data_IF_289222558944
#
_entry.id   IF_289222558944
#
_cell.length_a   1.000
_cell.length_b   1.000
_cell.length_c   1.000
_cell.angle_alpha   90.00
_cell.angle_beta   90.00
_cell.angle_gamma   90.00
#
_symmetry.space_group_name_H-M   'P 1'
#
loop_
_entity.id
_entity.type
_entity.pdbx_description
1 polymer ?
#
# COMPACT_ATOMS: atom_id res chain seq x y z
N UNK A 1 -36.45 -8.89 0.56
CA UNK A 1 -34.84 -9.43 0.82
C UNK A 1 -33.83 -8.18 0.01
N UNK A 2 -33.08 -7.46 0.85
CA UNK A 2 -31.78 -6.18 0.36
C UNK A 2 -31.31 -7.10 -0.41
N UNK A 3 -30.89 -7.25 -1.62
CA UNK A 3 -29.81 -7.43 -2.16
C UNK A 3 -29.12 -6.34 -1.98
N UNK A 4 -27.89 -7.03 -0.63
CA UNK A 4 -26.48 -6.64 -0.74
C UNK A 4 -25.72 -6.63 -1.64
N UNK A 5 -25.78 -6.98 -2.62
CA UNK A 5 -24.64 -7.12 -3.71
C UNK A 5 -24.82 -5.91 -4.39
N UNK A 6 -26.04 -5.58 -4.65
CA UNK A 6 -26.41 -4.18 -5.17
C UNK A 6 -26.80 -3.04 -4.12
N UNK A 7 -26.17 -3.30 -3.22
CA UNK A 7 -25.80 -2.03 -2.25
C UNK A 7 -24.19 -1.97 -2.12
N UNK A 8 -23.40 -3.11 -2.30
CA UNK A 8 -21.95 -3.07 -2.07
C UNK A 8 -21.79 -2.65 -3.91
N UNK A 9 -22.28 -2.72 -4.05
CA UNK A 9 -21.90 -2.43 -5.52
C UNK A 9 -22.11 -0.93 -5.84
N UNK A 10 -23.18 -0.22 -5.58
CA UNK A 10 -23.45 1.01 -4.93
C UNK A 10 -22.37 2.01 -4.13
N UNK A 11 -21.91 1.21 -2.92
CA UNK A 11 -21.18 1.93 -2.40
C UNK A 11 -19.91 1.97 -2.84
N UNK A 12 -19.52 1.12 -3.57
CA UNK A 12 -18.06 0.80 -4.12
C UNK A 12 -18.18 1.75 -5.25
N UNK A 13 -19.29 1.87 -6.17
CA UNK A 13 -19.29 3.22 -7.00
C UNK A 13 -19.62 4.05 -6.39
N UNK A 14 -20.52 4.53 -5.65
CA UNK A 14 -20.80 6.10 -4.96
C UNK A 14 -20.15 6.81 -4.14
N UNK A 15 -19.13 5.84 -3.24
CA UNK A 15 -18.85 6.42 -2.46
C UNK A 15 -17.00 5.70 -2.45
N UNK A 16 -16.57 4.65 -2.44
CA UNK A 16 -15.58 4.59 -2.76
C UNK A 16 -14.62 4.83 -3.93
N UNK A 17 -14.98 4.84 -4.66
CA UNK A 17 -14.20 5.21 -6.28
C UNK A 17 -14.39 6.93 -5.80
N UNK A 18 -15.43 7.81 -5.77
CA UNK A 18 -14.92 9.16 -5.52
C UNK A 18 -14.16 9.53 -4.33
N UNK A 19 -14.02 8.75 -3.26
CA UNK A 19 -12.94 9.09 -2.07
C UNK A 19 -11.21 8.77 -2.61
N UNK A 20 -11.72 7.27 -3.27
CA UNK A 20 -10.44 7.12 -4.03
C UNK A 20 -9.66 8.40 -4.66
N UNK A 21 -10.80 8.55 -5.61
CA UNK A 21 -10.20 9.56 -6.65
C UNK A 21 -10.06 11.18 -5.60
N UNK A 22 -10.50 11.57 -4.46
CA UNK A 22 -10.42 12.60 -4.16
C UNK A 22 -8.89 12.76 -2.94
N UNK A 23 -9.03 11.31 -2.47
CA UNK A 23 -7.69 11.19 -1.72
C UNK A 23 -6.64 11.78 -2.02
N UNK A 24 -5.88 11.95 -2.86
CA UNK A 24 -4.77 12.35 -3.81
C UNK A 24 -4.73 13.71 -3.17
N UNK A 25 -5.58 14.65 -3.96
CA UNK A 25 -5.52 15.58 -3.87
C UNK A 25 -5.67 16.64 -1.98
N UNK A 26 -7.24 15.75 -1.73
CA UNK A 26 -7.24 15.75 -0.32
C UNK A 26 -6.04 15.59 0.86
N UNK A 27 -4.70 14.60 0.55
CA UNK A 27 -4.02 14.39 1.57
C UNK A 27 -2.80 15.79 1.35
N UNK A 28 -2.62 15.73 -0.21
CA UNK A 28 -1.62 17.36 -0.68
C UNK A 28 -2.42 18.28 -0.25
N UNK A 29 -3.36 18.39 -0.11
CA UNK A 29 -3.92 20.18 0.67
C UNK A 29 -3.64 19.76 2.10
N UNK A 30 -3.48 18.97 2.98
CA UNK A 30 -3.72 18.46 4.48
C UNK A 30 -2.53 18.80 4.73
N UNK A 31 -1.62 18.03 4.12
CA UNK A 31 0.00 18.18 4.29
C UNK A 31 0.38 19.76 4.17
N UNK A 32 1.34 19.99 5.10
CA UNK A 32 1.50 21.48 5.67
C UNK A 32 2.64 21.71 4.46
N UNK A 33 2.91 22.73 3.96
CA UNK A 33 4.26 23.11 3.09
C UNK A 33 5.32 23.68 4.40
N UNK A 34 6.84 22.69 3.77
CA UNK A 34 7.63 23.01 4.91
C UNK A 34 8.69 23.92 4.18
N UNK A 35 8.89 24.04 2.78
CA UNK A 35 9.42 24.90 1.89
C UNK A 35 9.74 26.58 2.41
N UNK A 36 10.75 27.31 2.53
CA UNK A 36 10.75 28.53 2.89
C UNK A 36 11.17 28.95 1.83
N UNK A 37 11.77 28.99 0.80
CA UNK A 37 12.69 29.00 -0.87
C UNK A 37 11.28 29.55 -1.31
N UNK A 38 11.16 30.13 -2.67
CA UNK A 38 10.30 31.02 -3.23
C UNK A 38 10.36 30.10 -4.81
N UNK A 39 10.96 29.61 -5.12
CA UNK A 39 11.27 29.07 -6.37
C UNK A 39 10.74 27.26 -6.29
N UNK A 40 10.96 26.98 -4.99
CA UNK A 40 10.44 25.78 -4.67
C UNK A 40 9.08 26.05 -3.91
N UNK A 41 8.42 26.71 -3.79
CA UNK A 41 7.42 27.14 -3.22
C UNK A 41 6.49 27.43 -4.97
N UNK A 42 6.80 27.97 -5.68
CA UNK A 42 6.17 27.99 -7.03
C UNK A 42 6.26 26.46 -7.81
N UNK A 43 6.88 25.79 -7.70
CA UNK A 43 7.12 24.40 -8.19
C UNK A 43 6.16 23.70 -7.60
N UNK A 44 6.25 23.93 -5.95
CA UNK A 44 4.84 23.03 -5.33
C UNK A 44 3.35 23.46 -5.95
N UNK A 45 3.49 24.30 -6.01
CA UNK A 45 2.09 24.60 -6.62
C UNK A 45 1.87 24.27 -7.65
N UNK A 46 2.65 24.50 -8.72
CA UNK A 46 2.35 24.29 -10.11
C UNK A 46 2.26 22.41 -10.47
N UNK A 47 3.09 21.43 -9.27
CA UNK A 47 2.51 20.50 -9.78
C UNK A 47 1.31 20.28 -8.51
N UNK A 48 0.86 20.54 -7.72
CA UNK A 48 -0.34 20.74 -7.17
C UNK A 48 -1.27 20.81 -7.58
N UNK A 49 -1.29 22.19 -8.58
CA UNK A 49 -2.49 22.19 -10.03
C UNK A 49 -2.62 21.28 -10.90
N UNK A 50 -1.34 20.73 -11.44
CA UNK A 50 -1.38 19.27 -11.98
C UNK A 50 -2.36 18.31 -11.39
N UNK A 51 -2.46 17.73 -10.29
CA UNK A 51 -2.69 16.85 -9.40
C UNK A 51 -4.30 17.42 -9.59
N UNK A 52 -4.53 18.86 -8.97
CA UNK A 52 -5.75 18.98 -9.35
C UNK A 52 -6.59 19.12 -10.67
N UNK A 53 -5.96 19.31 -12.02
CA UNK A 53 -6.33 19.18 -12.92
C UNK A 53 -6.80 17.65 -13.67
N UNK A 54 -5.76 17.24 -13.33
CA UNK A 54 -5.76 15.24 -13.30
C UNK A 54 -6.94 14.61 -12.42
N UNK A 55 -7.32 14.81 -11.18
CA UNK A 55 -8.33 14.32 -10.23
C UNK A 55 -9.54 14.83 -11.38
N UNK A 56 -9.73 16.62 -11.76
CA UNK A 56 -10.71 16.47 -12.21
C UNK A 56 -11.23 16.16 -13.74
N UNK A 57 -10.29 15.96 -14.12
CA UNK A 57 -10.22 14.47 -15.35
C UNK A 57 -10.45 13.65 -14.96
N UNK A 58 -10.07 13.16 -14.12
CA UNK A 58 -10.07 11.62 -13.94
C UNK A 58 -11.99 11.68 -13.14
N UNK A 59 -12.51 12.47 -12.24
CA UNK A 59 -13.51 12.79 -12.02
C UNK A 59 -14.64 12.49 -12.75
N UNK A 60 -14.11 13.47 -13.95
CA UNK A 60 -15.09 13.61 -15.22
C UNK A 60 -15.52 12.63 -15.73
N UNK A 61 -14.17 12.21 -16.25
CA UNK A 61 -14.25 10.32 -16.43
C UNK A 61 -15.31 9.25 -15.86
N UNK A 62 -14.97 9.43 -14.93
CA UNK A 62 -16.11 7.97 -13.95
C UNK A 62 -17.07 9.01 -13.65
N UNK A 63 -17.54 10.33 -13.94
CA UNK A 63 -18.93 10.85 -14.18
C UNK A 63 -19.53 10.37 -14.78
N UNK A 64 -18.60 10.84 -16.70
CA UNK A 64 -19.20 10.42 -17.47
C UNK A 64 -19.38 9.19 -17.87
N UNK A 65 -18.54 7.78 -17.58
CA UNK A 65 -18.98 6.37 -17.72
C UNK A 65 -20.13 5.75 -16.88
N UNK A 66 -20.00 6.79 -15.49
CA UNK A 66 -21.33 6.35 -14.91
C UNK A 66 -22.59 6.92 -15.68
N UNK A 67 -22.41 8.21 -15.82
CA UNK A 67 -24.13 8.38 -16.74
C UNK A 67 -24.46 7.70 -17.92
N UNK A 68 -23.47 7.43 -18.85
CA UNK A 68 -23.43 6.87 -19.96
C UNK A 68 -23.72 5.25 -19.95
N UNK A 69 -23.29 4.63 -18.57
CA UNK A 69 -23.73 3.53 -18.16
C UNK A 69 -25.05 2.99 -17.83
N UNK A 70 -25.76 4.31 -16.76
CA UNK A 70 -27.36 4.40 -16.83
C UNK A 70 -28.12 4.63 -17.96
N UNK A 71 -27.38 5.24 -18.59
CA UNK A 71 -28.03 6.06 -20.23
C UNK A 71 -28.24 4.55 -21.17
N UNK A 72 -27.37 3.78 -21.40
CA UNK A 72 -27.17 2.78 -22.27
C UNK A 72 -27.29 1.75 -22.17
N UNK A 73 -27.15 1.47 -20.52
CA UNK A 73 -27.44 0.03 -19.83
C UNK A 73 -26.23 -0.80 -20.48
N UNK A 74 -25.49 -0.45 -20.65
CA UNK A 74 -24.10 -1.69 -21.03
C UNK A 74 -23.39 -2.20 -20.17
N UNK A 75 -23.18 -3.28 -20.04
CA UNK A 75 -22.65 -3.59 -18.65
C UNK A 75 -21.08 -3.34 -18.21
N UNK A 76 -20.42 -2.93 -19.93
CA UNK A 76 -19.39 -2.76 -19.83
C UNK A 76 -18.49 -1.82 -19.45
N UNK A 77 -19.37 -1.04 -19.28
CA UNK A 77 -19.69 0.56 -19.28
C UNK A 77 -19.32 0.68 -17.73
N UNK A 78 -20.38 0.09 -17.55
CA UNK A 78 -21.02 -0.11 -15.61
C UNK A 78 -19.54 -0.70 -14.98
N UNK A 79 -18.92 -1.62 -15.77
CA UNK A 79 -17.40 -2.06 -14.95
C UNK A 79 -16.97 -1.35 -15.51
N UNK A 80 -16.24 -0.72 -16.09
CA UNK A 80 -15.41 0.64 -16.43
C UNK A 80 -15.79 1.85 -15.34
N UNK A 81 -16.60 2.02 -15.21
CA UNK A 81 -17.12 3.25 -14.18
C UNK A 81 -17.16 2.33 -13.05
N UNK A 82 -16.73 1.05 -12.14
CA UNK A 82 -16.92 0.95 -10.95
C UNK A 82 -15.46 0.42 -11.00
N UNK A 83 -13.98 0.66 -12.08
CA UNK A 83 -12.80 0.16 -11.69
C UNK A 83 -12.31 1.77 -11.69
N UNK A 84 -12.94 2.87 -12.15
CA UNK A 84 -12.15 3.89 -12.58
C UNK A 84 -11.63 4.33 -10.66
N UNK A 85 -11.58 3.59 -9.90
CA UNK A 85 -10.93 3.85 -8.62
C UNK A 85 -9.57 3.34 -8.75
N UNK A 86 -8.87 2.68 -9.77
CA UNK A 86 -7.88 2.58 -10.27
C UNK A 86 -6.80 3.82 -10.82
N UNK A 87 -7.75 4.90 -11.28
CA UNK A 87 -7.00 6.09 -11.49
C UNK A 87 -6.65 6.83 -10.45
N UNK A 88 -6.69 5.88 -9.52
CA UNK A 88 -5.80 6.46 -7.87
C UNK A 88 -4.61 5.99 -7.54
N UNK A 89 -4.06 5.29 -8.59
CA UNK A 89 -2.58 4.76 -8.59
C UNK A 89 -1.76 5.98 -9.54
N UNK A 90 -1.99 6.04 -10.46
CA UNK A 90 -1.49 7.20 -11.41
C UNK A 90 -1.99 8.21 -10.55
N UNK A 91 -3.02 9.18 -10.33
CA UNK A 91 -2.81 10.40 -9.12
C UNK A 91 -1.87 10.07 -8.12
N UNK A 92 -2.23 9.09 -7.28
CA UNK A 92 -1.27 9.02 -6.21
C UNK A 92 0.32 8.60 -6.73
N UNK A 93 0.65 8.08 -7.27
CA UNK A 93 2.34 7.97 -7.11
C UNK A 93 3.12 8.91 -8.90
N UNK A 94 1.91 9.05 -9.66
CA UNK A 94 2.63 9.94 -10.48
C UNK A 94 2.74 11.48 -10.60
N UNK A 95 1.49 11.84 -9.37
CA UNK A 95 1.29 12.95 -9.28
C UNK A 95 1.08 13.56 -7.68
N UNK A 96 0.96 13.14 -7.24
CA UNK A 96 0.51 13.78 -5.59
C UNK A 96 1.69 13.30 -4.96
N UNK A 97 2.76 12.28 -4.89
CA UNK A 97 3.60 11.99 -4.69
C UNK A 97 5.07 12.88 -4.86
N UNK A 98 5.18 13.00 -6.02
CA UNK A 98 5.95 14.07 -6.45
C UNK A 98 5.15 15.93 -5.84
N UNK A 99 4.35 15.94 -6.15
CA UNK A 99 3.85 17.01 -5.22
C UNK A 99 3.91 17.58 -3.58
N UNK A 100 3.84 16.36 -2.92
CA UNK A 100 4.47 15.85 -1.42
C UNK A 100 6.08 16.53 -1.23
N UNK A 101 6.57 15.76 -2.10
CA UNK A 101 7.81 16.02 -2.37
C UNK A 101 8.41 17.03 -2.36
N UNK A 102 7.71 18.03 -3.56
CA UNK A 102 7.89 19.60 -3.72
C UNK A 102 7.36 20.42 -2.23
N UNK A 103 6.10 20.16 -1.74
CA UNK A 103 6.16 20.73 -0.10
C UNK A 103 6.74 19.94 0.88
N UNK A 104 7.49 19.12 0.96
CA UNK A 104 8.56 18.37 1.83
C UNK A 104 9.82 17.73 1.14
N UNK A 105 10.89 18.39 1.10
CA UNK A 105 11.93 17.87 0.63
C UNK A 105 12.79 16.76 1.51
N UNK A 106 12.43 17.01 2.44
CA UNK A 106 12.81 16.07 4.05
C UNK A 106 12.42 14.94 3.82
N UNK A 107 10.87 14.40 3.12
CA UNK A 107 10.74 13.51 3.13
C UNK A 107 10.57 12.59 1.73
N UNK A 108 11.70 13.10 1.08
CA UNK A 108 13.02 12.39 0.25
C UNK A 108 13.67 11.49 0.82
N UNK A 109 13.47 10.31 0.42
CA UNK A 109 14.19 9.01 0.57
C UNK A 109 15.37 9.50 -0.21
N UNK A 110 16.34 10.29 0.42
CA UNK A 110 17.83 11.19 -0.22
C UNK A 110 18.27 11.09 -1.21
N UNK A 111 17.76 11.42 -2.86
CA UNK A 111 19.12 11.73 -4.02
C UNK A 111 19.87 12.44 -2.95
N UNK A 112 21.05 11.85 -2.86
CA UNK A 112 22.28 12.81 -2.43
C UNK A 112 22.20 14.60 -2.61
N UNK A 113 21.48 15.51 -1.97
CA UNK A 113 22.18 17.10 -2.69
C UNK A 113 23.50 16.43 -2.60
N UNK A 114 24.05 17.50 -4.36
CA UNK A 114 25.06 17.27 -4.71
C UNK A 114 26.02 18.32 -3.83
N UNK A 115 25.82 19.17 -3.40
CA UNK A 115 26.59 20.06 -2.44
C UNK A 115 25.76 20.56 -0.92
N UNK A 116 25.09 19.71 -0.34
CA UNK A 116 25.19 19.07 0.97
C UNK A 116 25.78 17.96 1.05
N UNK A 117 27.10 17.51 0.98
CA UNK A 117 27.60 16.73 1.94
C UNK A 117 26.69 16.27 3.16
N UNK A 118 26.12 15.24 2.88
CA UNK A 118 25.78 14.87 3.86
C UNK A 118 26.84 14.77 4.97
N UNK A 119 27.13 15.44 6.26
CA UNK A 119 28.10 14.77 6.75
C UNK A 119 27.55 13.39 7.09
N UNK A 120 28.42 12.10 6.29
CA UNK A 120 27.96 11.02 6.23
C UNK A 120 28.76 10.81 7.91
N UNK A 121 28.17 10.70 9.11
CA UNK A 121 28.13 10.17 10.22
C UNK A 121 27.87 8.23 9.24
N UNK A 122 28.71 7.99 8.30
CA UNK A 122 28.41 6.52 7.94
C UNK A 122 29.28 6.40 9.22
N UNK A 123 28.70 5.54 10.02
CA UNK A 123 29.80 4.94 10.83
C UNK A 123 31.04 4.33 10.24
N UNK A 124 32.25 4.64 10.29
CA UNK A 124 32.93 3.87 9.85
C UNK A 124 33.50 2.42 9.86
N UNK A 125 32.59 2.07 10.82
CA UNK A 125 32.19 0.05 11.09
C UNK A 125 31.39 0.17 9.98
N UNK A 126 32.16 -0.69 9.22
CA UNK A 126 31.61 -1.88 7.88
C UNK A 126 30.65 -2.87 9.09
N UNK A 127 29.26 -2.22 8.99
CA UNK A 127 28.46 -3.08 10.37
C UNK A 127 27.58 -4.44 8.75
N UNK A 128 27.68 -5.73 9.30
CA UNK A 128 27.15 -6.81 8.72
C UNK A 128 25.28 -6.62 9.09
N UNK A 129 24.43 -6.65 8.14
CA UNK A 129 22.78 -5.95 8.04
C UNK A 129 22.55 -7.61 8.26
N UNK A 130 21.79 -7.88 9.32
CA UNK A 130 21.39 -9.43 9.50
C UNK A 130 19.82 -9.09 8.88
N UNK A 131 19.36 -10.28 8.03
CA UNK A 131 18.49 -10.08 7.96
C UNK A 131 17.52 -11.27 8.81
N UNK A 132 16.16 -10.38 9.34
CA UNK A 132 15.15 -11.84 10.42
C UNK A 132 14.68 -12.45 9.41
N UNK A 133 14.05 -11.81 8.22
CA UNK A 133 13.57 -13.26 7.19
C UNK A 133 14.23 -14.28 6.98
N UNK A 134 14.56 -15.55 7.55
CA UNK A 134 15.01 -16.53 6.96
C UNK A 134 14.24 -17.22 5.83
N UNK A 135 15.01 -18.13 5.08
CA UNK A 135 14.16 -19.19 3.93
C UNK A 135 12.54 -19.65 3.95
N UNK A 136 12.71 -20.29 5.82
CA UNK A 136 11.65 -21.00 5.79
C UNK A 136 10.16 -20.39 6.11
N UNK A 137 10.46 -18.46 6.58
CA UNK A 137 9.63 -17.86 6.19
C UNK A 137 9.04 -17.59 5.01
N UNK A 138 9.43 -17.18 4.08
CA UNK A 138 9.55 -17.26 2.65
C UNK A 138 8.31 -18.43 2.53
N UNK A 139 9.15 -19.71 2.59
CA UNK A 139 8.55 -21.19 1.93
C UNK A 139 7.24 -21.26 2.57
N UNK A 140 7.20 -20.61 4.26
CA UNK A 140 5.61 -20.78 4.70
C UNK A 140 4.78 -20.24 4.37
N UNK A 141 5.15 -18.95 3.87
CA UNK A 141 4.30 -17.54 3.30
C UNK A 141 3.76 -18.21 2.13
N UNK A 142 4.82 -18.96 1.01
CA UNK A 142 4.40 -18.94 -0.10
C UNK A 142 4.00 -20.55 0.01
N UNK A 143 3.75 -21.42 0.71
CA UNK A 143 2.99 -22.66 0.63
C UNK A 143 1.35 -22.01 1.51
N UNK A 144 1.19 -21.53 1.86
CA UNK A 144 0.08 -21.15 2.86
C UNK A 144 -1.05 -20.21 1.13
N UNK A 145 -0.12 -18.99 0.27
CA UNK A 145 -0.99 -18.59 -0.56
C UNK A 145 -1.05 -19.92 -1.86
N UNK A 146 -0.17 -20.99 -1.87
CA UNK A 146 -0.35 -21.91 -2.75
C UNK A 146 -1.66 -22.63 -2.30
N UNK A 147 -1.89 -23.05 -1.37
CA UNK A 147 -3.12 -23.73 -0.67
C UNK A 147 -4.00 -23.11 -1.17
N UNK A 148 -3.91 -21.77 -0.37
CA UNK A 148 -5.58 -21.06 -1.03
C UNK A 148 -5.79 -20.69 -2.85
N UNK A 149 -4.25 -20.46 -3.68
CA UNK A 149 -4.98 -20.63 -5.17
C UNK A 149 -5.51 -22.02 -5.65
N UNK A 150 -4.45 -23.37 -5.07
CA UNK A 150 -4.66 -24.80 -5.18
C UNK A 150 -6.87 -25.06 -5.30
N UNK A 151 -6.81 -24.18 -3.90
CA UNK A 151 -8.17 -24.21 -3.45
C UNK A 151 -9.24 -23.61 -4.06
N UNK A 152 -8.71 -22.54 -4.82
CA UNK A 152 -9.92 -21.69 -6.09
C UNK A 152 -9.40 -22.01 -7.29
N UNK A 153 -8.51 -22.92 -7.25
CA UNK A 153 -7.85 -24.10 -8.76
C UNK A 153 -9.07 -24.89 -8.59
N UNK A 154 -9.10 -25.50 -7.68
CA UNK A 154 -9.60 -27.01 -7.56
C UNK A 154 -11.20 -27.21 -7.75
N UNK A 155 -11.83 -25.88 -7.76
CA UNK A 155 -12.97 -25.74 -8.20
C UNK A 155 -13.20 -25.81 -9.67
N UNK A 156 -12.23 -25.71 -10.77
CA UNK A 156 -12.41 -25.67 -11.92
C UNK A 156 -11.95 -27.38 -12.41
N UNK A 157 -11.99 -28.37 -11.63
CA UNK A 157 -11.74 -29.80 -12.05
C UNK A 157 -12.66 -30.64 -11.08
N UNK A 158 -13.24 -30.28 -10.01
CA UNK A 158 -13.70 -30.82 -9.14
C UNK A 158 -15.20 -30.46 -9.21
N UNK A 159 -15.27 -29.12 -9.38
CA UNK A 159 -16.52 -28.46 -9.03
C UNK A 159 -17.82 -28.69 -10.42
N UNK A 160 -18.99 -28.32 -10.28
CA UNK A 160 -19.66 -28.14 -11.01
C UNK A 160 -19.95 -26.48 -11.43
N UNK A 161 -20.08 -25.85 -12.81
CA UNK A 161 -20.73 -24.28 -12.38
C UNK A 161 -22.16 -24.50 -12.61
N UNK A 162 -22.92 -23.76 -12.34
CA UNK A 162 -24.56 -23.34 -12.53
C UNK A 162 -24.69 -23.15 -14.36
N UNK A 163 -23.60 -22.22 -14.38
CA UNK A 163 -23.92 -21.11 -15.36
C UNK A 163 -22.49 -20.65 -15.73
N UNK A 164 -22.64 -19.81 -17.21
CA UNK A 164 -21.14 -19.33 -18.07
C UNK A 164 -21.17 -17.99 -17.33
N UNK A 165 -21.71 -17.70 -16.48
CA UNK A 165 -21.41 -15.89 -15.64
C UNK A 165 -20.50 -16.49 -14.23
N UNK A 166 -21.48 -17.93 -13.59
CA UNK A 166 -20.35 -18.13 -12.31
C UNK A 166 -18.59 -18.97 -12.85
N UNK A 167 -18.75 -19.61 -14.18
CA UNK A 167 -17.19 -20.18 -14.62
C UNK A 167 -16.79 -18.92 -15.01
N UNK A 168 -17.05 -17.35 -15.49
CA UNK A 168 -16.61 -16.20 -16.35
C UNK A 168 -15.94 -15.97 -14.30
N UNK A 169 -16.71 -15.50 -13.39
CA UNK A 169 -16.55 -14.98 -12.17
C UNK A 169 -15.43 -15.76 -11.76
N UNK A 170 -15.52 -17.27 -11.61
CA UNK A 170 -14.59 -17.97 -11.08
C UNK A 170 -12.94 -17.58 -11.67
N UNK A 171 -13.55 -17.88 -13.27
CA UNK A 171 -11.65 -17.59 -13.98
C UNK A 171 -11.11 -15.95 -13.52
N UNK A 172 -11.99 -14.68 -13.10
CA UNK A 172 -11.83 -13.62 -12.81
C UNK A 172 -11.20 -13.84 -11.72
N UNK A 173 -11.73 -14.39 -10.25
CA UNK A 173 -10.98 -14.27 -9.35
C UNK A 173 -9.92 -15.25 -8.82
N UNK A 174 -9.98 -16.64 -9.92
CA UNK A 174 -7.82 -16.99 -10.11
C UNK A 174 -6.93 -16.17 -10.78
N UNK A 175 -7.18 -15.54 -11.93
CA UNK A 175 -7.13 -14.65 -12.62
C UNK A 175 -5.57 -13.18 -11.30
N UNK A 176 -7.23 -12.63 -10.89
CA UNK A 176 -6.70 -11.91 -9.70
C UNK A 176 -5.87 -11.97 -8.79
N UNK A 177 -6.38 -13.29 -8.13
CA UNK A 177 -5.69 -13.73 -7.10
C UNK A 177 -4.41 -14.15 -7.55
N UNK A 178 -4.07 -14.94 -8.60
CA UNK A 178 -2.94 -15.10 -9.33
C UNK A 178 -1.86 -13.82 -9.28
N UNK A 179 -2.84 -12.94 -9.96
CA UNK A 179 -1.72 -11.75 -10.23
C UNK A 179 -1.44 -10.54 -9.28
N UNK A 180 -2.51 -10.88 -7.98
CA UNK A 180 -2.16 -10.33 -6.50
C UNK A 180 -1.15 -11.18 -5.89
N UNK A 181 -0.62 -12.18 -6.00
CA UNK A 181 0.43 -13.59 -5.42
C UNK A 181 1.89 -12.97 -6.34
N UNK A 182 1.66 -12.61 -7.88
CA UNK A 182 3.06 -12.66 -8.43
C UNK A 182 3.88 -11.31 -8.04
N UNK A 183 2.65 -10.22 -8.06
CA UNK A 183 2.89 -8.42 -7.42
C UNK A 183 3.58 -8.75 -6.13
N UNK A 184 2.94 -9.08 -5.20
CA UNK A 184 3.43 -9.56 -3.66
C UNK A 184 4.98 -10.18 -4.01
N UNK A 185 5.08 -11.13 -4.77
CA UNK A 185 6.11 -12.09 -4.42
C UNK A 185 7.36 -11.20 -5.14
N UNK A 186 6.86 -10.56 -6.56
CA UNK A 186 7.54 -10.12 -7.13
C UNK A 186 8.12 -8.73 -6.35
N UNK A 187 7.56 -7.99 -5.82
CA UNK A 187 8.00 -6.39 -5.32
C UNK A 187 8.27 -6.72 -4.05
N UNK A 188 7.94 -7.78 -3.07
CA UNK A 188 8.33 -7.75 -2.01
C UNK A 188 9.81 -7.71 -1.26
N UNK A 189 10.41 -8.95 -2.04
CA UNK A 189 11.68 -9.18 -2.12
C UNK A 189 12.19 -7.15 -2.17
N UNK A 190 12.06 -7.03 -2.78
CA UNK A 190 12.87 -5.87 -3.32
C UNK A 190 12.71 -4.57 -2.25
N UNK A 191 11.11 -4.56 -1.79
CA UNK A 191 11.12 -3.63 -0.70
C UNK A 191 11.66 -3.77 0.10
N UNK A 192 11.95 -5.36 0.91
CA UNK A 192 12.51 -5.42 2.03
C UNK A 192 14.25 -5.79 1.78
N UNK A 193 14.57 -5.83 0.95
CA UNK A 193 15.99 -4.92 0.79
C UNK A 193 16.16 -3.76 0.64
N UNK A 194 14.80 -2.94 0.33
CA UNK A 194 15.13 -1.44 0.50
C UNK A 194 15.37 -0.85 1.81
N UNK A 195 14.73 -1.56 2.33
CA UNK A 195 14.47 -1.37 4.34
C UNK A 195 15.26 -1.34 4.46
N UNK A 196 16.23 -2.73 4.33
CA UNK A 196 17.63 -3.33 4.38
C UNK A 196 18.31 -2.50 4.66
N UNK A 197 18.30 -1.92 3.62
CA UNK A 197 19.55 -0.51 2.96
C UNK A 197 19.17 0.81 3.35
N UNK A 198 18.16 0.77 4.05
CA UNK A 198 18.16 2.46 5.10
C UNK A 198 19.44 2.51 5.48
N UNK A 199 19.89 3.90 5.43
CA UNK A 199 20.40 4.66 6.28
C UNK A 199 20.11 4.73 7.73
N UNK A 200 21.36 4.43 8.63
CA UNK A 200 21.23 4.63 10.03
C UNK A 200 22.07 6.14 10.30
N UNK A 201 21.07 7.11 10.67
CA UNK A 201 21.82 8.23 11.39
C UNK A 201 22.43 7.82 12.74
N UNK A 202 23.52 7.52 12.66
CA UNK A 202 24.45 7.32 14.11
C UNK A 202 24.94 8.65 14.65
N UNK A 203 25.47 8.49 15.89
CA UNK A 203 26.12 9.74 16.23
C UNK A 203 27.58 9.43 15.66
N UNK A 204 28.09 10.55 15.85
CA UNK A 204 29.52 10.73 15.67
C UNK A 204 30.65 9.84 16.14
N UNK A 205 30.19 9.29 17.79
CA UNK A 205 30.92 8.62 18.39
C UNK A 205 30.40 7.23 18.44
N UNK A 206 29.81 6.68 17.72
CA UNK A 206 29.49 5.10 17.70
C UNK A 206 28.19 4.38 18.69
N UNK A 207 27.26 5.08 19.36
CA UNK A 207 26.66 4.70 20.82
C UNK A 207 26.30 3.27 20.16
N UNK A 208 26.73 2.41 21.00
CA UNK A 208 25.99 1.28 20.79
C UNK A 208 24.30 1.15 21.56
N UNK A 209 23.93 1.49 22.55
CA UNK A 209 22.63 1.69 22.83
C UNK A 209 21.86 2.53 21.26
N UNK A 210 22.53 3.52 20.82
CA UNK A 210 21.42 4.20 19.58
C UNK A 210 21.61 3.15 18.47
N UNK A 211 22.52 2.16 18.28
CA UNK A 211 23.22 1.00 17.23
C UNK A 211 21.89 -0.14 17.69
N UNK A 212 21.66 -0.43 19.32
CA UNK A 212 20.39 -1.50 19.54
C UNK A 212 19.33 -0.87 19.45
N UNK A 213 18.98 0.07 19.58
CA UNK A 213 17.25 0.79 19.11
C UNK A 213 17.31 0.56 17.49
N UNK A 214 18.31 0.57 16.78
CA UNK A 214 17.70 1.09 15.31
C UNK A 214 18.11 -0.65 14.84
N UNK A 215 18.57 -1.63 14.99
CA UNK A 215 18.40 -2.98 15.20
C UNK A 215 17.08 -3.15 15.28
N UNK A 216 16.61 -3.33 16.63
CA UNK A 216 15.56 -3.54 16.96
C UNK A 216 14.23 -2.80 16.17
N UNK A 217 14.18 -1.76 15.66
CA UNK A 217 13.50 -0.90 14.83
C UNK A 217 13.59 -1.42 13.47
N UNK A 218 14.54 -1.81 13.30
CA UNK A 218 14.75 -2.31 11.50
C UNK A 218 14.12 -3.86 11.53
N UNK A 219 14.17 -4.60 12.82
CA UNK A 219 14.07 -5.88 12.78
C UNK A 219 12.30 -5.80 12.77
N UNK A 220 11.85 -5.13 13.48
CA UNK A 220 10.42 -4.89 13.98
C UNK A 220 9.90 -4.46 12.21
N UNK A 221 10.41 -3.42 12.06
CA UNK A 221 10.20 -3.21 10.41
C UNK A 221 9.85 -4.26 9.36
N UNK A 222 11.21 -4.89 9.21
CA UNK A 222 10.70 -5.97 8.02
C UNK A 222 10.15 -7.11 8.36
N UNK A 223 9.71 -7.44 9.81
CA UNK A 223 9.08 -8.51 10.06
C UNK A 223 8.06 -8.53 10.06
N UNK A 224 7.38 -6.88 10.25
CA UNK A 224 5.85 -6.29 9.58
C UNK A 224 5.73 -6.07 8.56
N UNK A 225 6.49 -5.47 8.24
CA UNK A 225 6.53 -5.40 6.42
C UNK A 225 6.11 -6.65 5.48
N UNK A 226 7.02 -7.83 6.24
CA UNK A 226 7.08 -8.94 5.77
C UNK A 226 5.31 -9.70 5.52
N UNK A 227 5.47 -9.85 7.49
CA UNK A 227 4.02 -10.42 7.60
C UNK A 227 2.56 -9.79 7.38
N UNK A 228 2.63 -8.78 7.09
CA UNK A 228 1.66 -8.49 7.09
C UNK A 228 1.25 -8.52 5.30
N UNK A 229 2.59 -7.97 4.49
CA UNK A 229 2.36 -7.65 3.06
C UNK A 229 2.29 -8.77 2.08
N UNK A 230 3.29 -9.43 2.76
CA UNK A 230 3.92 -10.62 1.86
C UNK A 230 3.39 -11.60 2.48
N UNK A 231 2.46 -11.94 3.71
CA UNK A 231 1.72 -13.14 4.10
C UNK A 231 0.49 -12.57 4.63
N UNK A 232 -0.39 -12.04 5.36
CA UNK A 232 -1.28 -11.95 5.70
C UNK A 232 -2.72 -11.44 4.99
N UNK A 233 -1.55 -10.21 4.21
CA UNK A 233 -2.85 -9.85 3.09
C UNK A 233 -3.18 -11.01 1.61
N UNK A 234 -1.95 -11.65 1.22
CA UNK A 234 -2.38 -12.82 -0.13
C UNK A 234 -3.19 -13.80 0.88
N UNK A 235 -3.03 -14.19 1.87
CA UNK A 235 -3.74 -15.25 2.50
C UNK A 235 -5.18 -14.78 3.01
N UNK A 236 -5.44 -13.54 3.33
CA UNK A 236 -6.54 -13.05 3.25
C UNK A 236 -7.33 -13.46 2.56
N UNK A 237 -6.71 -12.72 1.68
CA UNK A 237 -7.44 -12.28 -0.10
C UNK A 237 -7.60 -13.69 -0.78
N UNK A 238 -6.71 -14.44 -0.39
CA UNK A 238 -7.00 -16.07 -0.77
C UNK A 238 -8.05 -16.65 -0.11
N UNK A 239 -8.15 -16.41 1.06
CA UNK A 239 -9.51 -16.86 1.84
C UNK A 239 -11.12 -16.95 1.52
N UNK A 240 -11.27 -15.51 1.37
CA UNK A 240 -11.92 -14.55 1.41
C UNK A 240 -12.22 -15.03 -0.31
N UNK A 241 -11.54 -15.11 -0.91
CA UNK A 241 -11.96 -15.48 -2.39
C UNK A 241 -11.95 -16.90 -2.91
N UNK A 242 -11.64 -17.97 -1.94
CA UNK A 242 -11.96 -19.53 -1.87
C UNK A 242 -13.20 -19.49 -1.26
N UNK A 243 -13.68 -18.69 -0.18
CA UNK A 243 -14.75 -18.86 0.42
C UNK A 243 -16.24 -18.33 -0.96
N UNK A 244 -15.83 -17.20 -1.61
CA UNK A 244 -16.74 -16.59 -2.58
C UNK A 244 -17.06 -17.96 -3.22
N UNK A 245 -15.78 -18.71 -4.23
CA UNK A 245 -15.83 -19.46 -5.31
C UNK A 245 -16.87 -20.83 -4.55
N UNK A 246 -16.96 -21.47 -3.35
CA UNK A 246 -16.94 -22.61 -3.18
C UNK A 246 -18.64 -22.80 -2.07
N UNK A 247 -18.89 -21.17 -1.57
CA UNK A 247 -20.10 -21.13 -0.84
C UNK A 247 -21.14 -20.31 -1.46
N UNK A 248 -21.11 -20.13 -2.71
CA UNK A 248 -22.20 -19.05 -3.58
C UNK A 248 -22.35 -18.26 -2.71
N UNK A 249 -22.02 -17.80 -1.56
CA UNK A 249 -22.01 -16.65 -0.65
C UNK A 249 -21.61 -15.30 -1.44
N UNK A 250 -22.13 -14.54 -2.64
CA UNK A 250 -21.66 -13.47 -2.93
C UNK A 250 -21.82 -12.08 -2.07
N UNK A 251 -22.68 -12.46 -1.52
CA UNK A 251 -23.15 -11.24 -0.38
C UNK A 251 -22.17 -11.56 1.20
N UNK A 252 -22.42 -12.44 1.95
CA UNK A 252 -21.53 -12.80 3.04
C UNK A 252 -19.98 -12.90 2.71
N UNK A 253 -19.38 -13.16 1.53
CA UNK A 253 -18.07 -13.07 1.65
C UNK A 253 -17.51 -11.56 1.42
N UNK A 254 -18.57 -10.86 0.69
CA UNK A 254 -18.58 -8.87 0.65
C UNK A 254 -18.23 -8.54 1.97
N UNK A 255 -18.74 -8.99 2.85
CA UNK A 255 -19.33 -9.12 4.45
C UNK A 255 -17.84 -9.13 5.17
N UNK A 256 -17.11 -10.21 4.71
CA UNK A 256 -16.07 -11.19 5.23
C UNK A 256 -15.14 -10.70 4.63
N UNK A 257 -14.80 -10.17 3.83
CA UNK A 257 -13.16 -8.87 2.74
C UNK A 257 -13.61 -7.91 3.52
N UNK A 258 -14.92 -7.33 3.86
CA UNK A 258 -15.07 -6.05 4.48
C UNK A 258 -14.60 -6.04 6.02
N UNK A 259 -14.87 -7.04 6.52
CA UNK A 259 -14.54 -7.32 7.74
C UNK A 259 -12.54 -7.23 8.19
N UNK A 260 -12.50 -8.24 7.34
CA UNK A 260 -10.94 -8.79 6.76
C UNK A 260 -10.08 -7.59 6.78
N UNK A 261 -11.03 -6.80 5.72
CA UNK A 261 -10.12 -5.37 5.27
C UNK A 261 -9.41 -4.54 5.98
N UNK A 262 -10.79 -4.67 7.21
CA UNK A 262 -10.80 -3.39 8.04
C UNK A 262 -9.55 -3.93 9.35
N UNK A 263 -9.50 -5.10 9.92
CA UNK A 263 -8.90 -5.68 10.31
C UNK A 263 -7.06 -5.42 10.05
N UNK A 264 -7.12 -5.33 8.39
CA UNK A 264 -5.60 -5.16 7.88
C UNK A 264 -5.83 -4.41 8.32
N UNK A 265 -6.63 -3.03 7.87
CA UNK A 265 -6.08 -1.56 8.10
C UNK A 265 -5.97 -1.05 9.34
N UNK A 266 -6.51 -2.27 9.90
CA UNK A 266 -6.75 -1.01 12.06
C UNK A 266 -5.24 -1.64 12.10
N UNK A 267 -4.38 -2.88 11.71
CA UNK A 267 -2.99 -3.49 12.39
C UNK A 267 -1.78 -2.65 11.69
N UNK A 268 -2.63 -2.40 10.47
CA UNK A 268 -1.41 -1.69 9.31
C UNK A 268 -1.28 -0.08 10.19
N UNK A 269 -2.51 0.07 10.36
CA UNK A 269 -2.59 1.65 10.93
C UNK A 269 -1.68 2.07 12.41
N UNK A 270 -2.06 0.65 12.96
CA UNK A 270 -1.25 0.83 14.91
C UNK A 270 0.20 0.45 14.30
N UNK A 271 0.77 -0.55 13.37
CA UNK A 271 2.02 -0.58 12.95
C UNK A 271 2.55 0.67 11.98
N UNK A 272 1.96 1.05 11.57
CA UNK A 272 2.29 2.73 11.44
C UNK A 272 2.56 3.59 12.29
N UNK A 273 1.87 4.11 13.36
CA UNK A 273 1.82 4.85 14.41
C UNK A 273 2.89 4.21 15.31
N UNK A 274 3.25 2.94 15.47
CA UNK A 274 3.99 1.94 16.42
C UNK A 274 5.26 2.45 15.60
N UNK A 275 5.52 2.27 14.29
CA UNK A 275 6.65 2.26 13.87
C UNK A 275 7.48 4.31 13.87
N UNK A 276 6.32 4.92 14.22
CA UNK A 276 6.61 6.38 14.33
C UNK A 276 6.51 7.03 15.31
N UNK A 277 6.29 6.26 16.31
CA UNK A 277 6.88 6.53 17.84
C UNK A 277 8.37 6.13 18.19
N UNK A 278 8.45 4.91 17.81
CA UNK A 278 9.83 4.44 17.80
C UNK A 278 11.33 5.20 17.24
N UNK A 279 10.56 5.78 15.78
CA UNK A 279 11.79 6.47 15.09
C UNK A 279 11.95 8.23 16.35
N UNK A 280 10.50 8.65 16.49
CA UNK A 280 10.70 9.90 17.20
C UNK A 280 11.87 9.02 18.81
N UNK A 281 11.77 8.53 18.94
CA UNK A 281 12.34 8.42 20.37
C UNK A 281 14.00 7.56 20.04
N UNK A 282 14.23 7.51 18.73
CA UNK A 282 15.48 6.91 18.32
C UNK A 282 16.36 8.51 17.95
N UNK A 283 15.67 9.29 17.63
CA UNK A 283 15.42 10.60 17.01
C UNK A 283 16.05 12.16 18.37
N UNK A 284 15.36 11.69 19.54
CA UNK A 284 15.47 12.45 20.61
C UNK A 284 16.62 11.65 21.25
N UNK A 285 16.78 10.18 21.58
CA UNK A 285 18.18 9.71 21.95
C UNK A 285 19.24 10.40 20.87
N UNK A 286 18.96 10.28 19.87
CA UNK A 286 20.85 10.89 19.04
C UNK A 286 20.60 12.32 19.42
N UNK A 287 19.76 12.98 19.55
CA UNK A 287 19.87 14.67 19.70
C UNK A 287 20.29 14.58 21.32
N UNK A 288 19.50 13.95 22.24
CA UNK A 288 20.72 13.77 23.74
C UNK A 288 22.29 13.51 23.61
N UNK A 289 22.36 12.64 22.66
CA UNK A 289 24.16 11.86 22.69
C UNK A 289 24.78 13.25 21.76
N UNK A 290 23.88 14.13 20.40
CA UNK A 290 24.46 15.21 19.85
C UNK A 290 24.85 15.74 20.93
N UNK A 291 23.92 16.34 21.74
CA UNK A 291 24.12 17.41 22.52
C UNK A 291 25.37 17.34 24.12
N UNK A 292 25.73 16.14 24.01
CA UNK A 292 26.67 15.78 25.13
C UNK A 292 26.06 15.76 26.65
N UNK A 293 24.81 15.91 26.32
CA UNK A 293 24.00 15.81 27.98
C UNK A 293 23.91 14.14 28.43
N UNK A 294 25.06 13.17 28.18
CA UNK A 294 24.61 11.58 28.42
C UNK A 294 26.03 11.39 29.32
#
# INVERSE_FOLDING_TARGET
MIDVGMILGRLLSLVFTPLMLLFPIVFVLLTRTRVTEEARRAEARARGMALVIATLVALAAWIGLLLISIKLTTPVLSIAARMCWLLFFPLWFGLAVPALRSKNPAWVLAPADPGVSPVRTASIVNRERRNPIRTGHWVASATASAILLGVIASRGVIGTFDDAAERTRWLITLAVYGVALITVYAIQPMALRLALREPEPLDARGSEDLQRLYDEFRDTKIRGMFWMLGTALPVLLGASMSLTVWTKMTHGAGVIGAIVGTGLGIWGSWFGISMSIRRARISEEKTRLDAGTA
#
